data_IF_417879924113
#
_entry.id   IF_417879924113
#
_cell.length_a   1.000
_cell.length_b   1.000
_cell.length_c   1.000
_cell.angle_alpha   90.00
_cell.angle_beta   90.00
_cell.angle_gamma   90.00
#
_symmetry.space_group_name_H-M   'P 1'
#
loop_
_entity.id
_entity.type
_entity.pdbx_description
1 polymer ?
#
# COMPACT_ATOMS: atom_id res chain seq x y z
N UNK A 1 -22.85 -33.08 -8.55
CA UNK A 1 -23.39 -32.47 -10.11
C UNK A 1 -22.81 -31.17 -9.60
N UNK A 2 -23.77 -30.28 -8.83
CA UNK A 2 -23.50 -29.12 -9.04
C UNK A 2 -22.19 -28.98 -8.38
N UNK A 3 -21.48 -29.25 -7.29
CA UNK A 3 -19.94 -29.03 -6.33
C UNK A 3 -19.08 -29.57 -7.08
N UNK A 4 -18.95 -30.23 -8.26
CA UNK A 4 -18.33 -30.04 -9.19
C UNK A 4 -17.37 -28.87 -9.89
N UNK A 5 -18.40 -27.68 -9.74
CA UNK A 5 -17.87 -26.40 -10.22
C UNK A 5 -16.83 -25.58 -9.39
N UNK A 6 -17.14 -26.31 -7.81
CA UNK A 6 -16.17 -25.57 -6.85
C UNK A 6 -15.36 -25.27 -6.60
N UNK A 7 -14.18 -26.93 -7.58
CA UNK A 7 -12.47 -26.98 -7.69
C UNK A 7 -12.23 -25.45 -8.53
N UNK A 8 -13.00 -25.35 -9.84
CA UNK A 8 -13.10 -24.49 -10.89
C UNK A 8 -12.88 -23.22 -10.22
N UNK A 9 -13.71 -23.05 -9.77
CA UNK A 9 -14.41 -21.44 -8.60
C UNK A 9 -13.49 -21.38 -8.13
N UNK A 10 -12.63 -22.09 -7.04
CA UNK A 10 -11.72 -21.83 -6.07
C UNK A 10 -10.51 -21.18 -6.40
N UNK A 11 -10.06 -22.27 -7.62
CA UNK A 11 -8.77 -21.85 -8.61
C UNK A 11 -9.10 -20.35 -9.31
N UNK A 12 -9.81 -20.17 -9.58
CA UNK A 12 -10.36 -18.85 -10.24
C UNK A 12 -10.01 -17.45 -8.81
N UNK A 13 -10.62 -17.85 -7.97
CA UNK A 13 -11.33 -17.52 -7.07
C UNK A 13 -9.67 -16.76 -6.34
N UNK A 14 -9.16 -18.15 -6.55
CA UNK A 14 -7.41 -18.07 -5.56
C UNK A 14 -6.40 -17.16 -6.46
N UNK A 15 -6.40 -17.55 -7.71
CA UNK A 15 -5.35 -16.86 -9.39
C UNK A 15 -6.47 -15.23 -8.91
N UNK A 16 -7.18 -14.36 -8.52
CA UNK A 16 -7.57 -13.32 -9.21
C UNK A 16 -7.63 -12.87 -7.19
N UNK A 17 -7.93 -13.45 -6.57
CA UNK A 17 -7.66 -12.69 -4.68
C UNK A 17 -5.86 -12.45 -4.26
N UNK A 18 -5.14 -13.73 -5.19
CA UNK A 18 -3.61 -13.93 -4.25
C UNK A 18 -2.78 -12.61 -4.95
N UNK A 19 -2.83 -12.38 -5.94
CA UNK A 19 -2.24 -10.74 -6.54
C UNK A 19 -2.51 -9.57 -5.56
N UNK A 20 -3.74 -9.32 -5.25
CA UNK A 20 -3.88 -8.50 -4.61
C UNK A 20 -3.79 -8.63 -3.11
N UNK A 21 -3.45 -9.81 -2.43
CA UNK A 21 -3.40 -9.99 -1.12
C UNK A 21 -1.92 -10.02 -0.90
N UNK A 22 -0.62 -10.29 -2.00
CA UNK A 22 0.45 -10.43 -1.97
C UNK A 22 1.29 -9.29 -2.45
N UNK A 23 0.23 -7.96 -3.38
CA UNK A 23 0.81 -6.62 -3.31
C UNK A 23 0.36 -6.23 -2.30
N UNK A 24 -0.70 -6.25 -1.28
CA UNK A 24 -0.91 -5.68 0.04
C UNK A 24 0.57 -6.44 1.05
N UNK A 25 1.28 -7.33 0.88
CA UNK A 25 1.97 -7.85 1.86
C UNK A 25 3.73 -7.02 1.40
N UNK A 26 3.61 -7.19 -0.40
CA UNK A 26 4.86 -6.58 -0.82
C UNK A 26 5.36 -5.13 -0.44
N UNK A 27 3.48 -4.42 -0.59
CA UNK A 27 3.93 -3.19 -0.41
C UNK A 27 4.71 -2.94 0.94
N UNK A 28 4.29 -3.80 2.18
CA UNK A 28 4.81 -3.50 3.32
C UNK A 28 6.22 -3.68 3.64
N UNK A 29 6.70 -4.93 2.62
CA UNK A 29 8.38 -5.14 2.91
C UNK A 29 9.02 -4.27 2.36
N UNK A 30 8.64 -3.68 1.21
CA UNK A 30 8.99 -2.50 0.09
C UNK A 30 8.98 -1.39 0.87
N UNK A 31 7.81 -0.69 1.11
CA UNK A 31 7.48 0.98 1.48
C UNK A 31 7.46 0.76 3.35
N UNK A 32 7.64 -0.15 4.32
CA UNK A 32 7.34 -0.03 5.48
C UNK A 32 5.79 0.18 5.50
N UNK A 33 4.79 -0.09 4.64
CA UNK A 33 3.53 0.17 4.87
C UNK A 33 2.74 -0.85 3.90
N UNK A 34 1.44 -1.29 4.08
CA UNK A 34 0.55 -2.17 3.51
C UNK A 34 -0.20 -1.27 2.15
N UNK A 35 0.06 0.31 2.68
CA UNK A 35 -0.67 1.03 1.34
C UNK A 35 -0.12 2.02 1.23
N UNK A 36 0.03 1.76 -0.14
CA UNK A 36 0.74 3.03 -1.09
C UNK A 36 -0.03 4.94 -0.67
N UNK A 37 0.43 5.44 -0.82
CA UNK A 37 0.14 6.69 -0.94
C UNK A 37 -0.18 7.30 -2.30
N UNK A 38 -1.51 7.99 -2.43
CA UNK A 38 -1.86 8.45 -4.08
C UNK A 38 -1.09 9.68 -4.09
N UNK A 39 -0.73 9.67 -5.40
CA UNK A 39 -0.05 10.70 -6.24
C UNK A 39 -0.37 11.10 -7.65
N UNK A 40 -1.66 11.11 -7.85
CA UNK A 40 -2.37 11.51 -9.22
C UNK A 40 -2.07 12.35 -9.43
N UNK A 41 -2.72 13.43 -8.23
CA UNK A 41 -2.54 15.26 -8.64
C UNK A 41 -1.01 15.76 -8.22
N UNK A 42 -0.74 16.79 -8.73
CA UNK A 42 0.31 17.53 -8.79
C UNK A 42 0.79 17.86 -6.84
N UNK A 43 0.00 17.91 -6.15
CA UNK A 43 0.00 18.73 -5.02
C UNK A 43 0.14 17.35 -3.91
N UNK A 44 -0.26 16.26 -4.49
CA UNK A 44 -0.11 14.84 -3.17
C UNK A 44 1.57 14.49 -3.74
N UNK A 45 1.87 14.86 -5.30
CA UNK A 45 3.39 14.32 -5.48
C UNK A 45 4.89 15.22 -4.62
N UNK A 46 3.90 16.63 -4.73
CA UNK A 46 4.80 18.00 -4.07
C UNK A 46 4.76 17.84 -2.69
N UNK A 47 3.69 17.10 -1.70
CA UNK A 47 3.57 16.75 -0.07
C UNK A 47 4.23 15.54 -0.12
N UNK A 48 4.09 14.54 -1.22
CA UNK A 48 5.72 13.37 -0.63
C UNK A 48 6.61 13.50 -1.18
N UNK A 49 6.94 14.15 -1.72
CA UNK A 49 8.44 14.85 -1.66
C UNK A 49 8.71 15.27 -0.75
N UNK A 50 7.91 16.67 0.18
CA UNK A 50 7.89 17.34 1.37
C UNK A 50 7.99 16.19 2.21
N UNK A 51 7.49 15.00 2.74
CA UNK A 51 7.38 14.63 3.90
C UNK A 51 9.14 13.57 3.52
N UNK A 52 9.07 13.26 2.21
CA UNK A 52 10.34 12.73 1.84
C UNK A 52 11.61 13.63 2.58
N UNK A 53 11.73 14.98 2.06
CA UNK A 53 12.82 15.57 2.74
C UNK A 53 12.65 15.68 3.92
N UNK A 54 12.02 16.39 4.96
CA UNK A 54 11.68 16.38 6.50
C UNK A 54 12.04 15.53 7.32
N UNK A 55 11.76 13.72 6.80
CA UNK A 55 11.76 13.23 7.87
C UNK A 55 12.70 11.63 7.04
N UNK A 56 13.07 11.50 5.95
CA UNK A 56 13.96 10.77 5.05
C UNK A 56 12.61 9.78 4.85
N UNK A 57 11.34 9.37 4.60
CA UNK A 57 10.65 8.29 4.84
C UNK A 57 8.97 9.15 4.94
N UNK A 58 8.02 8.99 3.40
CA UNK A 58 7.09 9.73 3.28
C UNK A 58 5.82 9.03 3.98
N UNK A 59 6.22 7.66 4.72
CA UNK A 59 5.04 7.08 6.06
C UNK A 59 4.74 7.59 6.87
N UNK A 60 6.12 7.95 7.30
CA UNK A 60 6.57 8.77 8.61
C UNK A 60 5.95 9.75 8.61
N UNK A 61 4.89 9.59 9.82
CA UNK A 61 4.55 10.79 10.07
C UNK A 61 5.19 12.24 11.28
N UNK A 62 5.25 12.68 10.52
CA UNK A 62 5.73 14.01 11.27
C UNK A 62 4.87 15.17 12.02
N UNK A 63 5.05 14.76 13.69
CA UNK A 63 3.92 15.75 14.48
C UNK A 63 4.64 17.10 15.26
N UNK A 64 3.42 17.46 15.93
CA UNK A 64 4.27 18.54 16.84
C UNK A 64 5.40 18.57 17.30
N UNK A 65 5.84 17.23 18.32
CA UNK A 65 7.27 16.82 18.90
C UNK A 65 8.66 17.21 18.00
N UNK A 66 8.38 17.64 16.90
CA UNK A 66 9.83 17.91 16.06
C UNK A 66 9.56 19.49 16.03
N UNK A 67 9.22 20.26 16.62
CA UNK A 67 8.95 21.53 16.72
C UNK A 67 9.45 22.13 18.06
N UNK A 68 10.15 23.02 17.98
CA UNK A 68 11.08 23.51 19.48
C UNK A 68 9.06 24.64 19.76
N UNK A 69 9.57 24.47 20.91
CA UNK A 69 8.40 25.67 21.82
C UNK A 69 9.18 26.86 21.40
#
# INVERSE_FOLDING_TARGET
>A
MWFNILPGAIIISTCVGLPGFGLWWLHYLVLGNHYRRTLDSRWDRHIYQRDLRLNGDPYKLTGLETIDD
#
